data_IF_860409251676
#
_entry.id   IF_860409251676
#
_cell.length_a   1.000
_cell.length_b   1.000
_cell.length_c   1.000
_cell.angle_alpha   90.00
_cell.angle_beta   90.00
_cell.angle_gamma   90.00
#
_symmetry.space_group_name_H-M   'P 1'
#
loop_
_entity.id
_entity.type
_entity.pdbx_description
1 polymer ?
#
# COMPACT_ATOMS: atom_id res chain seq x y z
N UNK A 1 -19.05 40.25 -17.07
CA UNK A 1 -19.80 38.87 -17.15
C UNK A 1 -18.60 37.40 -17.76
N UNK A 2 -18.47 37.88 -18.89
CA UNK A 2 -17.82 37.22 -19.90
C UNK A 2 -16.53 36.50 -19.21
N UNK A 3 -15.62 37.90 -19.37
CA UNK A 3 -14.73 37.09 -18.32
C UNK A 3 -14.20 36.68 -17.36
N UNK A 4 -15.14 36.95 -15.87
CA UNK A 4 -15.50 36.05 -14.65
C UNK A 4 -16.31 35.01 -15.03
N UNK A 5 -16.96 34.42 -16.27
CA UNK A 5 -16.88 33.44 -16.51
C UNK A 5 -16.11 32.30 -17.08
N UNK A 6 -15.08 32.77 -17.76
CA UNK A 6 -13.90 32.14 -18.17
C UNK A 6 -12.96 31.81 -17.19
N UNK A 7 -12.98 32.91 -15.86
CA UNK A 7 -12.22 32.89 -15.15
C UNK A 7 -12.89 31.75 -14.17
N UNK A 8 -14.06 31.48 -13.71
CA UNK A 8 -14.59 30.50 -12.53
C UNK A 8 -14.17 28.82 -13.73
N UNK A 9 -14.14 28.71 -14.74
CA UNK A 9 -14.42 27.66 -15.74
C UNK A 9 -12.72 27.18 -15.48
N UNK A 10 -11.49 27.97 -15.63
CA UNK A 10 -9.98 27.94 -15.85
C UNK A 10 -10.27 27.27 -14.53
N UNK A 11 -10.63 27.71 -13.35
CA UNK A 11 -10.62 27.38 -11.59
C UNK A 11 -11.11 26.42 -11.25
N UNK A 12 -12.32 25.75 -11.84
CA UNK A 12 -12.81 24.33 -11.87
C UNK A 12 -12.18 23.26 -12.82
N UNK A 13 -11.64 23.93 -13.81
CA UNK A 13 -10.70 22.82 -14.93
C UNK A 13 -9.02 22.56 -13.98
N UNK A 14 -8.45 23.31 -13.22
CA UNK A 14 -7.51 23.47 -12.55
C UNK A 14 -7.08 22.44 -11.66
N UNK A 15 -8.59 22.91 -10.51
CA UNK A 15 -8.98 21.67 -9.59
C UNK A 15 -9.40 20.44 -9.61
N UNK A 16 -9.98 20.20 -10.93
CA UNK A 16 -10.15 18.59 -11.60
C UNK A 16 -9.16 18.05 -11.88
N UNK A 17 -8.25 19.06 -12.12
CA UNK A 17 -7.08 18.47 -13.21
C UNK A 17 -6.08 17.93 -11.76
N UNK A 18 -6.00 18.61 -11.01
CA UNK A 18 -5.29 18.91 -9.54
C UNK A 18 -5.67 17.37 -8.82
N UNK A 19 -6.96 16.88 -9.01
CA UNK A 19 -7.68 15.52 -8.47
C UNK A 19 -7.28 14.12 -8.70
N UNK A 20 -6.29 14.36 -9.99
CA UNK A 20 -5.68 13.45 -10.84
C UNK A 20 -4.34 13.05 -10.04
N UNK A 21 -4.23 12.75 -8.69
CA UNK A 21 -3.09 12.24 -7.73
C UNK A 21 -3.63 10.44 -7.96
N UNK A 22 -2.99 9.51 -8.94
CA UNK A 22 -3.05 8.45 -9.02
C UNK A 22 -2.55 7.66 -7.59
N UNK A 23 -3.36 7.82 -6.93
CA UNK A 23 -4.04 7.07 -5.56
C UNK A 23 -3.52 5.61 -5.35
N UNK A 24 -3.03 4.91 -5.15
CA UNK A 24 -2.92 3.44 -5.05
C UNK A 24 -3.15 3.28 -3.89
N UNK A 25 -3.96 2.48 -2.90
CA UNK A 25 -4.66 2.16 -1.63
C UNK A 25 -3.24 1.34 -1.25
N UNK A 26 -2.76 1.07 -0.10
CA UNK A 26 -1.44 0.61 0.73
C UNK A 26 -2.51 -0.72 0.67
N UNK A 27 -1.16 -1.91 0.53
CA UNK A 27 -1.05 -3.23 0.59
C UNK A 27 -0.40 -3.70 2.20
N UNK A 28 -1.30 -4.77 2.52
CA UNK A 28 -0.89 -5.69 3.74
C UNK A 28 -0.38 -7.06 3.12
N UNK A 29 1.09 -6.75 2.84
CA UNK A 29 1.58 -7.88 2.40
C UNK A 29 2.02 -9.01 4.11
N UNK A 30 1.57 -10.35 4.00
CA UNK A 30 1.81 -11.20 4.98
C UNK A 30 3.13 -12.22 4.85
N UNK A 31 3.95 -11.79 5.60
CA UNK A 31 5.52 -12.02 4.94
C UNK A 31 5.37 -13.79 5.15
N UNK A 32 6.17 -14.27 4.10
CA UNK A 32 6.19 -15.67 3.75
C UNK A 32 4.77 -16.18 3.36
N UNK A 33 3.63 -15.87 3.53
CA UNK A 33 2.32 -15.80 2.28
C UNK A 33 1.00 -16.43 2.99
N UNK A 34 1.19 -16.18 4.51
CA UNK A 34 0.39 -16.39 5.19
C UNK A 34 0.21 -15.78 7.01
N UNK A 35 -0.36 -16.10 7.94
CA UNK A 35 -0.96 -15.32 8.64
C UNK A 35 0.57 -15.91 10.08
N UNK A 36 0.95 -17.26 10.00
CA UNK A 36 2.19 -17.23 10.59
C UNK A 36 3.08 -17.73 10.05
N UNK A 37 3.89 -17.31 9.15
CA UNK A 37 5.19 -17.98 8.24
C UNK A 37 5.95 -16.77 8.47
N UNK A 38 5.71 -16.47 9.45
CA UNK A 38 7.58 -15.62 9.88
C UNK A 38 7.98 -16.73 10.86
N UNK A 39 8.74 -17.99 10.16
CA UNK A 39 9.20 -19.08 10.90
C UNK A 39 10.33 -19.90 9.89
N UNK A 40 10.59 -20.72 10.70
CA UNK A 40 11.76 -21.54 9.82
C UNK A 40 11.19 -22.69 8.69
N UNK A 41 12.04 -22.79 7.31
CA UNK A 41 11.58 -23.56 6.11
C UNK A 41 10.69 -22.65 5.56
N UNK A 42 10.19 -21.63 5.49
CA UNK A 42 9.84 -20.93 5.08
C UNK A 42 10.78 -20.60 3.81
N UNK A 43 10.44 -19.97 2.58
CA UNK A 43 11.20 -19.50 1.17
C UNK A 43 11.18 -17.98 1.11
N UNK A 44 11.61 -17.23 2.00
CA UNK A 44 11.27 -15.61 1.53
C UNK A 44 11.69 -14.88 0.44
N UNK A 45 12.55 -15.49 -0.16
CA UNK A 45 13.36 -14.90 -1.25
C UNK A 45 12.60 -15.54 -2.38
N UNK A 46 11.88 -16.44 -2.72
CA UNK A 46 11.03 -17.36 -3.79
C UNK A 46 9.64 -16.03 -3.19
N UNK A 47 9.43 -15.69 -1.60
CA UNK A 47 7.97 -15.22 -1.77
C UNK A 47 7.90 -13.35 -1.88
N UNK A 48 9.51 -13.27 -1.34
CA UNK A 48 9.54 -11.52 -1.99
C UNK A 48 9.48 -11.26 -3.41
N UNK A 49 10.21 -12.64 -4.13
CA UNK A 49 10.68 -12.52 -5.98
C UNK A 49 8.80 -12.36 -6.27
N UNK A 50 7.77 -12.79 -5.91
CA UNK A 50 6.58 -12.95 -6.09
C UNK A 50 5.67 -11.89 -6.15
N UNK A 51 6.09 -11.21 -4.87
CA UNK A 51 5.42 -9.72 -4.44
C UNK A 51 5.90 -8.37 -5.21
N UNK A 52 5.04 -7.33 -5.18
CA UNK A 52 5.65 -6.17 -5.73
C UNK A 52 4.88 -5.15 -4.31
N UNK A 53 5.94 -4.37 -4.04
CA UNK A 53 5.80 -3.61 -2.56
C UNK A 53 6.39 -2.28 -3.04
N UNK A 54 5.58 -1.33 -2.55
CA UNK A 54 5.25 0.01 -3.14
C UNK A 54 5.39 0.90 -1.33
N UNK A 55 5.86 2.26 -2.02
CA UNK A 55 6.13 3.40 -0.48
C UNK A 55 4.34 3.42 -0.02
N UNK A 56 4.15 3.00 1.02
CA UNK A 56 3.02 3.15 1.77
C UNK A 56 2.27 1.65 2.04
N UNK A 57 2.66 0.62 1.86
CA UNK A 57 3.03 -0.94 2.21
C UNK A 57 3.03 -1.32 3.33
N UNK A 58 2.44 -2.01 3.74
CA UNK A 58 2.78 -2.55 5.04
C UNK A 58 2.99 -4.72 5.33
N UNK A 59 3.99 -4.53 6.15
CA UNK A 59 4.29 -5.46 6.03
C UNK A 59 3.82 -6.64 7.28
N UNK A 60 3.30 -7.70 7.48
CA UNK A 60 2.66 -8.41 8.31
C UNK A 60 3.88 -9.76 9.12
N UNK A 61 4.08 -9.37 10.50
CA UNK A 61 5.15 -10.45 10.82
C UNK A 61 3.92 -11.30 12.03
N UNK A 62 3.82 -12.49 11.31
CA UNK A 62 3.09 -13.04 12.07
C UNK A 62 3.93 -14.44 13.00
N UNK A 63 4.38 -14.50 13.86
CA UNK A 63 5.42 -15.31 14.54
C UNK A 63 4.52 -15.69 16.35
N UNK A 64 5.64 -16.90 16.70
CA UNK A 64 5.75 -16.86 18.00
C UNK A 64 6.63 -16.15 18.74
N UNK A 65 6.17 -14.96 19.84
CA UNK A 65 7.11 -14.34 20.31
C UNK A 65 8.40 -14.60 21.25
N UNK A 66 8.16 -15.95 21.61
CA UNK A 66 9.15 -16.39 22.55
C UNK A 66 10.01 -17.24 21.80
N UNK A 67 10.25 -17.68 20.40
CA UNK A 67 11.03 -18.21 19.67
C UNK A 67 11.75 -17.00 18.78
N UNK A 68 11.08 -16.40 17.99
CA UNK A 68 11.25 -15.70 16.94
C UNK A 68 11.27 -13.79 17.03
N UNK A 69 12.16 -13.19 16.56
CA UNK A 69 11.93 -11.99 16.57
C UNK A 69 12.23 -11.05 15.10
N UNK A 70 11.75 -10.17 14.86
CA UNK A 70 12.23 -9.64 13.69
C UNK A 70 12.95 -8.03 13.93
N UNK A 71 14.20 -8.03 13.10
CA UNK A 71 15.04 -6.84 13.17
C UNK A 71 15.05 -6.56 11.73
N UNK A 72 14.95 -4.99 11.31
CA UNK A 72 15.43 -4.31 10.27
C UNK A 72 17.23 -4.08 10.88
N UNK A 73 17.50 -4.54 9.43
CA UNK A 73 19.27 -4.29 9.66
C UNK A 73 19.63 -3.52 8.16
N UNK A 74 20.69 -3.42 8.50
CA UNK A 74 21.71 -3.31 6.93
C UNK A 74 21.92 -4.44 6.16
N UNK A 75 22.39 -4.34 4.81
CA UNK A 75 23.02 -5.26 4.11
C UNK A 75 23.70 -5.82 4.30
N UNK A 76 25.10 -5.46 4.80
CA UNK A 76 26.33 -6.28 5.68
C UNK A 76 25.60 -6.93 6.49
N UNK A 77 24.85 -6.44 7.53
CA UNK A 77 24.40 -7.62 8.97
C UNK A 77 23.15 -8.47 8.09
N UNK A 78 22.40 -8.04 7.08
CA UNK A 78 21.43 -8.99 7.19
C UNK A 78 22.46 -10.23 5.72
N UNK A 79 23.31 -9.88 5.39
CA UNK A 79 24.39 -11.09 4.13
C UNK A 79 25.15 -11.68 5.20
N UNK A 80 25.44 -11.25 6.81
CA UNK A 80 26.54 -11.65 7.35
C UNK A 80 25.55 -12.43 8.89
N UNK A 81 24.38 -12.44 8.73
CA UNK A 81 23.36 -12.72 9.83
C UNK A 81 23.72 -11.85 11.44
N UNK A 82 24.04 -10.79 11.16
CA UNK A 82 24.32 -9.88 12.43
C UNK A 82 23.20 -9.49 13.09
N UNK A 83 22.92 -9.74 14.16
CA UNK A 83 22.04 -9.44 14.68
C UNK A 83 21.93 -8.57 15.88
N UNK A 84 23.33 -8.17 16.06
CA UNK A 84 23.28 -6.66 16.93
C UNK A 84 23.66 -5.72 16.04
N UNK A 85 23.22 -4.59 17.03
CA UNK A 85 23.30 -3.09 16.00
C UNK A 85 22.22 -2.92 15.00
N UNK A 86 21.43 -3.33 15.27
CA UNK A 86 20.15 -3.30 14.29
C UNK A 86 19.46 -2.40 14.52
N UNK A 87 19.08 -1.42 12.97
CA UNK A 87 18.26 -0.53 13.13
C UNK A 87 17.51 -0.35 13.87
N UNK A 88 16.04 -1.23 13.66
CA UNK A 88 15.03 -0.79 14.28
C UNK A 88 14.63 -2.35 14.75
N UNK A 89 14.01 -2.49 16.20
CA UNK A 89 13.03 -3.81 16.17
C UNK A 89 12.19 -3.68 16.40
N UNK A 90 11.17 -5.04 15.28
CA UNK A 90 10.27 -4.52 15.36
C UNK A 90 9.12 -5.10 15.71
N UNK A 91 9.79 -6.45 16.60
CA UNK A 91 8.73 -7.35 17.78
C UNK A 91 8.53 -6.83 19.00
N UNK A 92 7.34 -7.08 18.94
CA UNK A 92 6.35 -6.66 20.04
C UNK A 92 5.32 -7.92 20.47
N UNK A 93 4.61 -8.26 19.90
CA UNK A 93 3.63 -9.85 20.27
C UNK A 93 3.72 -10.71 19.66
N UNK A 94 4.19 -10.61 18.22
CA UNK A 94 4.51 -11.84 17.65
C UNK A 94 2.99 -11.66 16.51
N UNK A 95 2.63 -10.19 15.86
CA UNK A 95 1.58 -10.16 15.08
C UNK A 95 2.35 -8.52 14.88
N UNK A 96 3.52 -8.33 14.76
CA UNK A 96 3.79 -7.27 14.02
C UNK A 96 3.66 -6.81 13.05
N UNK A 97 3.51 -5.32 12.71
CA UNK A 97 3.32 -4.73 11.36
C UNK A 97 4.62 -3.41 11.33
N UNK A 98 4.75 -3.53 10.09
CA UNK A 98 6.05 -2.35 9.35
C UNK A 98 5.60 -1.75 8.15
N UNK A 99 5.32 -0.27 8.37
CA UNK A 99 5.03 0.74 7.00
C UNK A 99 6.61 0.62 6.14
N UNK A 100 6.05 0.29 4.88
CA UNK A 100 7.39 0.81 4.04
C UNK A 100 6.99 2.20 3.61
N UNK A 101 7.67 3.06 4.28
CA UNK A 101 7.77 4.72 3.73
C UNK A 101 8.62 5.08 3.15
N UNK A 102 9.83 4.78 2.56
CA UNK A 102 10.51 5.14 1.37
C UNK A 102 10.69 4.08 -0.11
N UNK A 103 11.28 4.44 -0.57
CA UNK A 103 11.21 3.32 -1.78
C UNK A 103 13.17 3.18 -1.68
N UNK A 104 13.18 2.08 -1.30
CA UNK A 104 14.52 1.45 -0.96
C UNK A 104 14.38 -0.50 -0.63
N UNK A 105 15.47 -0.94 -0.83
CA UNK A 105 15.67 -2.29 0.14
C UNK A 105 15.53 -2.07 1.62
N UNK A 106 14.86 -3.01 1.76
CA UNK A 106 14.91 -2.95 3.35
C UNK A 106 15.13 -4.37 3.30
N UNK A 107 15.83 -4.72 4.62
CA UNK A 107 16.61 -6.03 5.05
C UNK A 107 15.88 -6.29 6.52
N UNK A 108 15.48 -7.80 6.55
CA UNK A 108 14.76 -7.73 8.06
C UNK A 108 15.09 -9.32 8.63
N UNK A 109 15.70 -9.93 9.71
CA UNK A 109 16.19 -10.95 10.12
C UNK A 109 15.12 -11.65 11.16
N UNK A 110 15.32 -12.74 11.50
CA UNK A 110 15.56 -13.15 13.03
C UNK A 110 17.02 -13.61 13.44
N UNK A 111 16.63 -12.96 14.61
CA UNK A 111 18.39 -13.02 15.24
C UNK A 111 18.33 -14.90 16.08
N UNK A 112 19.27 -14.85 17.10
CA UNK A 112 19.10 -16.24 17.85
C UNK A 112 20.01 -17.51 16.69
N UNK A 113 20.45 -16.84 15.83
CA UNK A 113 21.05 -17.89 14.97
C UNK A 113 19.71 -18.27 13.72
N UNK A 114 18.40 -17.98 14.05
CA UNK A 114 17.49 -18.66 13.02
C UNK A 114 17.92 -18.11 11.28
N UNK A 115 18.64 -16.47 11.40
CA UNK A 115 19.02 -15.48 10.16
C UNK A 115 19.37 -17.01 9.37
N UNK A 116 20.54 -17.32 9.67
CA UNK A 116 21.74 -18.64 9.20
C UNK A 116 20.77 -20.14 8.69
N UNK A 117 19.62 -19.99 9.69
CA UNK A 117 18.37 -21.12 8.66
C UNK A 117 17.33 -20.31 8.10
N UNK A 118 17.64 -19.67 7.34
CA UNK A 118 17.12 -18.44 5.80
C UNK A 118 15.78 -17.81 6.97
N UNK A 119 15.92 -17.81 8.02
CA UNK A 119 14.90 -16.60 8.67
C UNK A 119 15.16 -15.49 8.44
N UNK A 120 14.87 -14.84 7.14
CA UNK A 120 15.80 -13.69 6.46
C UNK A 120 14.78 -13.47 5.11
N UNK A 121 14.73 -11.82 5.04
CA UNK A 121 14.20 -11.39 3.77
C UNK A 121 14.66 -10.03 3.64
N UNK A 122 14.95 -9.91 2.03
CA UNK A 122 14.90 -8.93 1.05
C UNK A 122 13.77 -8.47 0.43
N UNK A 123 13.31 -6.92 0.73
CA UNK A 123 11.94 -6.49 0.28
C UNK A 123 12.38 -5.38 -0.30
N UNK A 124 12.43 -4.74 -1.39
CA UNK A 124 12.85 -4.00 -2.74
C UNK A 124 11.11 -3.28 -2.67
N UNK A 125 11.60 -1.90 -2.32
CA UNK A 125 9.96 -0.85 -2.25
C UNK A 125 10.30 0.05 -3.66
N UNK A 126 9.46 0.07 -4.24
CA UNK A 126 9.08 1.01 -5.65
C UNK A 126 8.65 1.91 -5.39
N UNK A 127 8.38 3.76 -5.70
CA UNK A 127 7.50 4.54 -5.83
C UNK A 127 6.72 3.94 -6.31
N UNK A 128 5.27 4.15 -6.72
CA UNK A 128 3.96 3.80 -7.26
C UNK A 128 4.36 4.72 -8.28
N UNK A 129 4.20 3.86 -9.95
CA UNK A 129 4.28 5.21 -11.05
C UNK A 129 2.70 4.71 -11.33
N UNK A 130 1.81 5.44 -11.76
CA UNK A 130 0.65 4.39 -12.44
C UNK A 130 0.76 4.38 -13.94
N UNK A 131 0.46 3.51 -14.44
CA UNK A 131 0.67 3.14 -15.83
C UNK A 131 0.53 4.51 -16.75
N UNK A 132 1.03 4.62 -17.79
CA UNK A 132 1.05 5.96 -18.51
C UNK A 132 -0.25 5.64 -19.18
N UNK A 133 -1.14 6.58 -19.21
CA UNK A 133 -2.72 6.22 -19.24
C UNK A 133 -2.93 5.54 -21.08
N UNK A 134 -3.20 4.82 -21.18
CA UNK A 134 -3.51 3.81 -22.39
C UNK A 134 -4.55 4.60 -23.21
N UNK A 135 -4.57 4.82 -24.51
CA UNK A 135 -5.13 5.52 -25.27
C UNK A 135 -6.36 5.00 -25.15
N UNK A 136 -7.32 5.45 -24.80
CA UNK A 136 -8.64 4.32 -24.03
C UNK A 136 -8.90 3.89 -26.02
N UNK A 137 -8.71 2.51 -26.24
CA UNK A 137 -9.76 1.60 -26.94
C UNK A 137 -10.86 1.67 -26.11
N UNK A 138 -11.93 2.73 -27.25
CA UNK A 138 -12.99 2.43 -26.98
C UNK A 138 -13.77 1.45 -27.11
N UNK A 139 -13.82 0.22 -25.83
CA UNK A 139 -14.59 -0.95 -25.90
C UNK A 139 -16.39 -0.26 -25.75
N UNK A 140 -16.97 -0.43 -26.65
CA UNK A 140 -18.57 0.22 -26.55
C UNK A 140 -18.85 -0.55 -25.20
N UNK A 141 -18.61 -0.42 -24.15
CA UNK A 141 -19.34 -0.43 -22.85
C UNK A 141 -20.64 -0.01 -22.53
N UNK A 142 -21.79 -0.69 -23.01
CA UNK A 142 -23.29 -0.19 -23.39
C UNK A 142 -23.89 0.51 -22.23
N UNK A 143 -24.15 2.03 -22.78
CA UNK A 143 -24.78 2.98 -22.04
C UNK A 143 -25.59 3.05 -20.60
N UNK A 144 -26.11 1.09 -20.78
CA UNK A 144 -27.20 0.81 -19.40
C UNK A 144 -26.86 1.05 -18.56
N UNK A 145 -25.43 0.76 -18.44
CA UNK A 145 -24.50 0.31 -16.72
C UNK A 145 -24.44 1.76 -16.14
N UNK A 146 -24.22 2.82 -16.69
CA UNK A 146 -23.41 4.58 -16.22
C UNK A 146 -24.50 4.95 -15.18
N UNK A 147 -25.94 5.13 -16.55
CA UNK A 147 -26.87 5.66 -16.22
C UNK A 147 -27.21 5.27 -14.60
N UNK A 148 -27.16 4.43 -14.18
CA UNK A 148 -28.21 3.52 -12.80
C UNK A 148 -27.39 3.93 -11.74
N UNK A 149 -26.01 4.26 -11.75
CA UNK A 149 -25.20 5.12 -10.53
C UNK A 149 -25.35 6.33 -10.99
N UNK A 150 -25.57 7.10 -12.18
CA UNK A 150 -25.27 8.33 -11.41
C UNK A 150 -26.77 9.05 -11.13
N UNK A 151 -27.95 7.70 -11.38
CA UNK A 151 -29.42 8.74 -11.07
C UNK A 151 -29.61 8.73 -9.44
N UNK A 152 -29.09 7.63 -9.47
CA UNK A 152 -29.13 6.62 -7.53
C UNK A 152 -28.55 8.19 -6.63
N UNK A 153 -27.17 9.08 -7.08
CA UNK A 153 -26.07 9.91 -6.70
C UNK A 153 -26.99 10.73 -6.68
N UNK A 154 -27.51 11.42 -7.60
CA UNK A 154 -28.20 12.59 -7.75
C UNK A 154 -29.59 12.72 -7.23
N UNK A 155 -30.59 11.48 -6.79
CA UNK A 155 -31.62 11.36 -5.97
C UNK A 155 -31.10 11.49 -4.64
N UNK A 156 -30.54 10.90 -4.02
CA UNK A 156 -29.55 11.07 -2.61
C UNK A 156 -29.51 12.40 -2.23
N UNK A 157 -28.40 13.32 -3.51
CA UNK A 157 -28.20 14.45 -3.04
C UNK A 157 -29.25 15.48 -3.06
N UNK A 158 -30.72 15.26 -4.00
CA UNK A 158 -31.60 15.83 -4.07
C UNK A 158 -32.46 15.64 -2.67
N UNK A 159 -32.42 14.93 -2.13
CA UNK A 159 -33.29 14.43 -0.95
C UNK A 159 -32.85 14.94 0.21
N UNK A 160 -31.27 14.80 0.40
CA UNK A 160 -30.71 15.84 1.78
C UNK A 160 -31.39 17.25 1.79
N UNK A 161 -30.62 17.52 0.31
CA UNK A 161 -30.55 19.16 0.32
C UNK A 161 -32.70 19.67 0.27
N UNK A 162 -33.51 19.08 0.18
CA UNK A 162 -34.74 18.88 0.75
C UNK A 162 -35.15 18.96 2.22
N UNK A 163 -34.88 18.16 3.06
CA UNK A 163 -34.27 17.78 4.21
C UNK A 163 -33.64 18.70 4.79
N UNK A 164 -32.60 19.70 4.29
CA UNK A 164 -31.78 20.88 4.94
C UNK A 164 -32.82 21.94 4.78
N UNK A 165 -33.73 22.43 4.23
CA UNK A 165 -33.98 23.69 3.41
C UNK A 165 -35.03 23.65 4.56
N UNK A 166 -35.93 21.99 4.93
CA UNK A 166 -36.97 22.22 5.61
C UNK A 166 -36.83 22.59 7.33
N UNK A 167 -35.46 22.88 7.82
CA UNK A 167 -35.13 23.28 9.04
C UNK A 167 -34.44 24.46 8.80
N UNK A 168 -34.28 25.56 8.39
CA UNK A 168 -34.32 27.10 8.23
C UNK A 168 -35.30 27.38 7.67
#
# INVERSE_FOLDING_TARGET
MENFRKVVLCLIVIMMGIFSANCRDPVLHRVGGGRYTWAPNINFTDWSSREQFFVGDWLYFGFDKHLYNVLEVNKTSYEKCIDKGFMKNITRGGRDVFNLTEARPYYFLSGRGYCFKGMKVEILVHNYQAPPAVPIVVHKTSAADISRNIQLELIATALVWTFLFKYI
#
